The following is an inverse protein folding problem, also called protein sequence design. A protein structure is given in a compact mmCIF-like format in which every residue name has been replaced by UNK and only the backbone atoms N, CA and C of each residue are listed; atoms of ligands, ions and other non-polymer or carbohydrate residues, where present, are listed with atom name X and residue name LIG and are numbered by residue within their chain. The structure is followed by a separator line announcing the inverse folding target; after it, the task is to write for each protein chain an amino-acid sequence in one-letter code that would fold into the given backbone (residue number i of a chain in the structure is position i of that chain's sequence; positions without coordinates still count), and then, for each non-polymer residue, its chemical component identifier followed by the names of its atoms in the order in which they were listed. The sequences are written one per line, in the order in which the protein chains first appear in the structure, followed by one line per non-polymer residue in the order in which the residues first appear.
data_IF_631679755556
#
_entry.id   IF_631679755556
#
_cell.length_a   1.000
_cell.length_b   1.000
_cell.length_c   1.000
_cell.angle_alpha   90.00
_cell.angle_beta   90.00
_cell.angle_gamma   90.00
#
_symmetry.space_group_name_H-M   'P 1'
#
loop_
_entity.id
_entity.type
_entity.pdbx_description
1 polymer ?
#
# COMPACT_ATOMS: atom_id res chain seq x y z
N UNK A 1 -67.30 7.71 0.47
CA UNK A 1 -68.84 6.83 0.34
C UNK A 1 -67.18 5.40 0.66
N UNK A 2 -66.93 5.15 1.74
CA UNK A 2 -66.51 4.17 2.13
C UNK A 2 -66.74 2.67 1.08
N UNK A 3 -66.43 1.71 0.60
CA UNK A 3 -66.31 0.41 0.46
C UNK A 3 -65.76 -0.18 1.25
N UNK A 4 -66.37 -1.23 1.78
CA UNK A 4 -65.38 -2.17 2.94
C UNK A 4 -65.03 -4.04 2.13
N UNK A 5 -63.71 -3.99 2.47
CA UNK A 5 -63.52 -5.60 2.59
C UNK A 5 -63.91 -6.59 1.67
N UNK A 6 -63.08 -7.35 1.31
CA UNK A 6 -61.70 -8.02 1.40
C UNK A 6 -61.41 -9.06 0.70
N UNK A 7 -60.38 -9.24 -0.02
CA UNK A 7 -59.50 -10.36 -0.31
C UNK A 7 -57.86 -10.24 -0.76
N UNK A 8 -57.10 -10.82 0.32
CA UNK A 8 -55.71 -11.02 -0.15
C UNK A 8 -55.52 -12.28 -1.59
N UNK A 9 -54.20 -11.87 -2.38
CA UNK A 9 -53.74 -12.74 -3.61
C UNK A 9 -54.07 -12.37 -4.42
N UNK A 10 -52.75 -11.22 -5.73
CA UNK A 10 -51.97 -11.88 -6.04
C UNK A 10 -50.95 -10.76 -6.20
N UNK A 11 -49.92 -10.66 -5.96
CA UNK A 11 -48.81 -9.54 -6.55
C UNK A 11 -48.19 -10.32 -7.65
N UNK A 12 -48.41 -10.21 -9.00
CA UNK A 12 -47.47 -10.76 -9.93
C UNK A 12 -46.82 -9.66 -10.50
N UNK A 13 -45.41 -9.78 -11.18
CA UNK A 13 -44.81 -9.22 -11.58
C UNK A 13 -43.97 -8.15 -10.99
N UNK A 14 -42.83 -8.77 -10.65
CA UNK A 14 -41.71 -8.56 -10.46
C UNK A 14 -41.36 -6.87 -10.13
N UNK A 15 -41.32 -6.59 -8.80
CA UNK A 15 -40.29 -6.12 -7.98
C UNK A 15 -38.65 -6.73 -8.97
N UNK A 16 -38.00 -6.12 -10.08
CA UNK A 16 -37.18 -6.47 -10.78
C UNK A 16 -36.16 -6.38 -9.34
N UNK A 17 -36.21 -7.27 -8.36
CA UNK A 17 -34.63 -7.59 -7.56
C UNK A 17 -33.61 -7.32 -8.94
N UNK A 18 -33.41 -6.42 -9.14
CA UNK A 18 -32.07 -6.31 -9.86
C UNK A 18 -31.22 -6.77 -8.80
N UNK A 19 -30.81 -8.08 -9.35
CA UNK A 19 -29.46 -8.12 -8.92
C UNK A 19 -28.52 -6.73 -9.89
N UNK A 20 -28.17 -5.81 -9.06
CA UNK A 20 -27.23 -4.67 -9.59
C UNK A 20 -26.29 -5.46 -8.87
N UNK A 21 -25.57 -6.49 -9.53
CA UNK A 21 -24.56 -6.85 -9.18
C UNK A 21 -23.77 -5.90 -10.48
N UNK A 22 -23.67 -4.67 -10.01
CA UNK A 22 -22.13 -3.73 -10.18
C UNK A 22 -21.17 -4.80 -9.61
N UNK A 23 -20.61 -5.10 -10.24
CA UNK A 23 -19.19 -5.94 -9.95
C UNK A 23 -18.79 -4.44 -9.30
N UNK A 24 -18.13 -4.75 -8.13
CA UNK A 24 -17.67 -3.51 -7.83
C UNK A 24 -16.05 -3.95 -7.59
N UNK A 25 -15.36 -2.89 -8.49
CA UNK A 25 -13.74 -3.82 -8.33
C UNK A 25 -13.30 -3.51 -7.46
N UNK A 26 -12.53 -4.84 -7.01
CA UNK A 26 -12.01 -4.82 -5.91
C UNK A 26 -10.86 -3.89 -5.68
N UNK A 27 -11.00 -3.13 -4.43
CA UNK A 27 -10.32 -1.60 -4.29
C UNK A 27 -8.75 -2.24 -3.83
N UNK A 28 -8.45 -3.32 -3.62
CA UNK A 28 -6.93 -3.64 -3.02
C UNK A 28 -6.02 -3.98 -4.24
N UNK A 29 -6.59 -4.64 -5.63
CA UNK A 29 -5.92 -4.61 -6.87
C UNK A 29 -6.33 -4.25 -8.04
N UNK A 30 -7.67 -3.36 -7.84
CA UNK A 30 -8.21 -3.11 -8.85
C UNK A 30 -8.39 -1.39 -8.80
N UNK A 31 -8.73 -0.45 -9.95
CA UNK A 31 -9.55 0.77 -10.01
C UNK A 31 -10.29 1.05 -10.98
N UNK A 32 -11.23 1.83 -10.48
CA UNK A 32 -12.44 2.05 -11.66
C UNK A 32 -11.71 3.01 -13.03
N UNK A 33 -12.00 2.79 -14.02
CA UNK A 33 -11.48 3.76 -15.31
C UNK A 33 -12.17 3.09 -16.30
N UNK A 34 -12.79 3.97 -17.41
CA UNK A 34 -13.56 3.79 -18.57
C UNK A 34 -14.64 2.84 -18.83
N UNK A 35 -15.22 2.69 -17.93
CA UNK A 35 -16.44 2.11 -17.10
C UNK A 35 -15.99 0.48 -16.91
N UNK A 36 -15.10 0.23 -16.41
CA UNK A 36 -15.27 -1.12 -15.85
C UNK A 36 -13.77 -1.09 -15.18
N UNK A 37 -13.44 -2.31 -14.33
CA UNK A 37 -12.17 -2.25 -13.40
C UNK A 37 -11.16 -2.91 -14.41
N UNK A 38 -9.81 -2.54 -13.96
CA UNK A 38 -8.75 -2.03 -14.26
C UNK A 38 -7.59 -2.55 -13.12
N UNK A 39 -6.99 -3.26 -13.86
CA UNK A 39 -6.13 -3.86 -12.53
C UNK A 39 -4.46 -3.25 -12.52
N UNK A 40 -4.44 -2.97 -10.61
CA UNK A 40 -3.57 -2.21 -10.85
C UNK A 40 -1.75 -3.12 -11.14
N UNK A 41 -1.07 -1.95 -10.57
CA UNK A 41 0.20 -2.75 -11.01
C UNK A 41 0.72 -3.65 -9.74
N UNK A 42 1.17 -4.59 -9.40
CA UNK A 42 1.68 -5.97 -8.77
C UNK A 42 2.97 -5.22 -7.62
N UNK A 43 2.96 -5.39 -6.47
CA UNK A 43 4.33 -5.01 -5.74
C UNK A 43 5.55 -5.64 -6.23
N UNK A 44 6.38 -4.47 -6.83
CA UNK A 44 7.79 -4.91 -7.36
C UNK A 44 7.56 -4.00 -8.90
N UNK A 45 6.68 -3.07 -9.31
CA UNK A 45 6.05 -3.19 -10.56
C UNK A 45 5.61 -1.21 -10.38
N UNK A 46 5.35 -0.14 -11.35
CA UNK A 46 5.22 0.55 -11.12
C UNK A 46 3.94 0.62 -12.67
N UNK A 47 3.60 1.80 -12.73
CA UNK A 47 1.93 2.06 -13.81
C UNK A 47 2.94 3.01 -14.73
N UNK A 48 3.12 2.05 -16.32
CA UNK A 48 3.65 2.88 -17.30
C UNK A 48 2.46 3.68 -18.24
N UNK A 49 1.29 2.43 -18.36
CA UNK A 49 0.49 3.63 -19.08
C UNK A 49 -0.93 2.63 -18.21
N UNK A 50 -2.01 3.82 -17.67
CA UNK A 50 -3.55 3.10 -17.70
C UNK A 50 -4.13 2.27 -18.38
N UNK A 51 -4.99 1.35 -17.93
CA UNK A 51 -6.17 0.51 -19.08
C UNK A 51 -6.80 1.58 -19.62
N UNK A 52 -6.81 1.30 -20.80
CA UNK A 52 -8.57 1.63 -22.02
C UNK A 52 -9.28 0.73 -22.17
N UNK A 53 -10.32 0.78 -23.15
CA UNK A 53 -11.69 0.42 -23.14
C UNK A 53 -11.13 -1.00 -23.20
N UNK A 54 -10.14 -1.75 -23.98
CA UNK A 54 -9.95 -2.61 -24.72
C UNK A 54 -8.42 -3.37 -24.27
N UNK A 55 -7.41 -2.45 -23.57
CA UNK A 55 -6.42 -2.62 -23.45
C UNK A 55 -6.30 -2.86 -21.51
N UNK A 56 -5.72 -3.65 -21.00
CA UNK A 56 -5.33 -3.66 -19.71
C UNK A 56 -4.21 -2.44 -18.95
N UNK A 57 -4.26 -2.33 -17.84
CA UNK A 57 -3.36 -1.70 -17.17
C UNK A 57 -1.44 -2.30 -17.73
N UNK A 58 -0.79 -1.10 -18.56
CA UNK A 58 0.91 -1.68 -18.62
C UNK A 58 1.61 -0.92 -17.61
N UNK A 59 2.15 -2.21 -17.08
CA UNK A 59 3.70 -2.13 -15.80
C UNK A 59 4.69 -2.20 -16.01
N UNK A 60 5.57 -1.55 -15.25
CA UNK A 60 7.14 -2.15 -15.64
C UNK A 60 7.50 -2.07 -14.20
N UNK A 61 8.80 -3.32 -14.24
CA UNK A 61 9.60 -3.49 -13.02
C UNK A 61 10.02 -2.33 -12.35
N UNK A 62 10.49 -2.52 -11.17
CA UNK A 62 11.52 -1.16 -10.42
C UNK A 62 13.27 -1.72 -10.71
N UNK A 63 13.59 -0.58 -10.88
CA UNK A 63 14.97 -0.35 -11.77
C UNK A 63 15.35 -0.58 -10.40
N UNK A 64 16.62 -1.09 -10.54
CA UNK A 64 18.12 -1.04 -9.74
C UNK A 64 17.64 0.36 -8.19
N UNK A 65 17.84 -0.20 -6.73
CA UNK A 65 17.50 0.82 -6.12
C UNK A 65 16.41 1.66 -5.54
N UNK A 66 14.96 0.61 -6.41
CA UNK A 66 13.90 1.38 -6.06
C UNK A 66 12.98 -0.04 -6.01
N UNK A 67 11.90 0.23 -4.60
CA UNK A 67 10.96 -0.87 -4.55
C UNK A 67 9.21 0.12 -4.71
N UNK A 68 8.59 -1.39 -4.78
CA UNK A 68 6.90 -1.10 -4.77
C UNK A 68 6.84 -2.39 -3.79
N UNK A 69 5.89 -1.52 -2.14
CA UNK A 69 5.63 -2.74 -2.26
C UNK A 69 4.01 -3.32 -1.93
N UNK A 70 3.40 -2.21 -2.71
CA UNK A 70 1.49 -2.32 -2.92
C UNK A 70 1.41 -2.47 -3.78
N UNK A 71 -0.09 -3.03 -4.30
CA UNK A 71 -0.75 -3.05 -5.34
C UNK A 71 -0.67 -1.14 -5.59
N UNK A 72 -0.54 -0.99 -6.78
CA UNK A 72 -0.46 0.49 -7.16
C UNK A 72 -0.77 0.95 -8.29
N UNK A 73 -1.06 2.41 -8.52
CA UNK A 73 -0.88 2.92 -9.53
C UNK A 73 -0.16 4.20 -9.85
N UNK A 74 0.71 4.30 -9.18
CA UNK A 74 2.24 5.14 -9.64
C UNK A 74 2.74 5.19 -10.56
N UNK A 75 3.15 6.11 -11.03
CA UNK A 75 4.20 6.26 -12.66
C UNK A 75 5.50 5.76 -11.82
N UNK A 76 6.13 5.54 -10.94
CA UNK A 76 7.37 5.35 -10.72
C UNK A 76 7.48 4.48 -9.09
N UNK A 77 8.44 3.88 -9.11
CA UNK A 77 8.73 3.28 -7.57
C UNK A 77 9.21 3.96 -7.00
N UNK A 78 9.18 3.62 -5.44
CA UNK A 78 9.88 4.47 -4.56
C UNK A 78 11.31 4.11 -4.32
N UNK A 79 12.41 5.23 -4.32
CA UNK A 79 13.47 5.01 -3.78
C UNK A 79 13.69 4.10 -2.23
N UNK A 80 14.90 3.25 -2.89
CA UNK A 80 15.79 2.75 -1.44
C UNK A 80 15.90 3.72 -0.56
N UNK A 81 16.01 3.65 0.86
CA UNK A 81 16.16 4.47 1.99
C UNK A 81 17.85 4.12 2.03
N UNK A 82 18.59 5.20 2.00
CA UNK A 82 19.86 5.75 2.52
C UNK A 82 20.35 5.84 3.89
N UNK A 83 21.16 4.83 4.10
CA UNK A 83 21.75 4.56 5.67
C UNK A 83 22.50 5.31 5.67
N UNK A 84 22.85 6.76 6.22
CA UNK A 84 23.83 7.69 5.94
C UNK A 84 24.62 7.53 7.51
N UNK A 85 25.65 7.39 7.07
CA UNK A 85 26.99 6.44 8.37
C UNK A 85 26.87 7.63 9.23
N UNK A 86 26.88 9.22 8.67
CA UNK A 86 26.93 10.57 9.05
C UNK A 86 25.88 11.02 10.31
N UNK A 87 24.52 9.91 10.22
CA UNK A 87 23.64 10.41 10.74
C UNK A 87 23.87 8.74 11.77
N UNK A 88 25.25 7.90 12.03
CA UNK A 88 25.20 7.06 12.84
C UNK A 88 24.63 5.82 12.43
N UNK A 89 24.00 5.41 11.54
CA UNK A 89 23.42 4.74 10.61
C UNK A 89 23.95 3.19 9.87
N UNK A 90 23.69 2.28 9.86
CA UNK A 90 24.02 1.05 9.06
C UNK A 90 22.84 0.15 8.60
N UNK A 91 23.24 -0.08 7.57
CA UNK A 91 22.49 -0.81 6.51
C UNK A 91 21.88 -2.05 7.53
N UNK A 92 20.76 -2.48 7.98
CA UNK A 92 20.47 -3.87 8.50
C UNK A 92 20.13 -4.78 7.12
N UNK A 93 19.38 -4.56 6.46
CA UNK A 93 19.03 -5.74 5.66
C UNK A 93 19.17 -4.82 4.26
N UNK A 94 19.69 -4.84 3.20
CA UNK A 94 18.96 -4.43 1.74
C UNK A 94 17.66 -4.59 1.17
N UNK A 95 17.39 -3.40 0.33
CA UNK A 95 16.01 -3.74 -0.40
C UNK A 95 16.38 -4.17 -1.56
N UNK A 96 15.20 -4.50 -2.32
CA UNK A 96 14.77 -5.46 -3.15
C UNK A 96 13.96 -4.88 -3.47
N UNK A 97 13.35 -5.24 -5.39
CA UNK A 97 12.21 -4.68 -5.67
C UNK A 97 10.74 -4.06 -4.92
N UNK A 98 10.69 -5.39 -3.60
CA UNK A 98 9.35 -5.18 -3.48
C UNK A 98 9.77 -4.64 -1.64
N UNK A 99 10.82 -4.41 -0.94
CA UNK A 99 11.30 -3.96 0.31
C UNK A 99 12.00 -2.69 0.29
N UNK A 100 11.80 -1.87 0.92
CA UNK A 100 13.02 -0.83 1.07
C UNK A 100 14.31 -1.37 2.02
N UNK A 101 15.09 -0.97 1.76
CA UNK A 101 16.47 -0.80 2.71
C UNK A 101 15.88 -0.32 4.06
N UNK A 102 16.28 -1.45 5.18
CA UNK A 102 16.03 -1.14 6.77
C UNK A 102 17.39 -0.46 7.01
N UNK A 103 17.41 0.62 7.54
CA UNK A 103 18.58 1.00 8.53
C UNK A 103 18.65 0.74 9.70
N UNK A 104 19.53 0.61 10.50
CA UNK A 104 19.54 0.36 11.89
C UNK A 104 20.59 1.47 12.40
N UNK A 105 20.77 1.77 14.05
CA UNK A 105 21.92 2.46 14.30
C UNK A 105 23.13 1.43 14.73
N UNK A 106 24.53 1.97 14.13
CA UNK A 106 25.24 1.11 14.15
C UNK A 106 25.93 0.66 15.78
N UNK A 107 26.76 -0.53 15.98
CA UNK A 107 26.91 -1.20 17.01
C UNK A 107 27.54 0.05 18.11
N UNK A 108 26.84 0.06 19.36
CA UNK A 108 27.08 0.87 20.19
C UNK A 108 26.58 2.15 20.32
N UNK A 109 25.33 2.10 19.32
CA UNK A 109 24.43 3.34 19.48
C UNK A 109 22.96 3.14 19.37
N UNK A 110 21.96 4.48 19.97
CA UNK A 110 20.11 4.13 19.76
C UNK A 110 19.92 4.57 19.36
N UNK A 111 19.13 4.86 19.13
CA UNK A 111 17.89 6.06 18.46
C UNK A 111 17.30 7.34 19.91
N UNK A 112 17.57 8.36 19.80
CA UNK A 112 16.59 9.24 21.30
C UNK A 112 15.19 9.43 21.04
N UNK A 113 14.79 8.66 19.95
CA UNK A 113 13.23 8.81 19.32
C UNK A 113 12.96 8.31 19.14
N UNK A 114 11.72 8.18 18.58
CA UNK A 114 10.69 7.25 17.70
C UNK A 114 11.09 7.21 16.30
N UNK A 115 11.20 8.80 15.96
CA UNK A 115 11.46 9.07 14.83
C UNK A 115 12.78 8.57 14.15
N UNK A 116 13.50 8.40 15.14
CA UNK A 116 15.15 8.02 14.77
C UNK A 116 15.91 8.19 13.87
N UNK A 117 16.10 9.86 13.85
CA UNK A 117 16.34 10.59 12.53
C UNK A 117 18.19 10.90 12.87
N UNK A 118 18.60 10.41 14.11
CA UNK A 118 19.48 10.07 14.48
C UNK A 118 20.71 9.28 15.27
N UNK A 119 21.41 8.62 15.18
CA UNK A 119 21.71 7.65 16.47
C UNK A 119 22.50 8.03 17.38
N UNK A 120 22.74 8.03 18.64
CA UNK A 120 23.75 8.67 19.82
C UNK A 120 24.37 7.72 20.01
N UNK A 121 25.70 8.06 20.69
CA UNK A 121 26.13 7.26 21.02
C UNK A 121 25.80 6.21 22.50
N UNK A 122 26.04 4.66 22.26
CA UNK A 122 25.64 4.14 24.38
C UNK A 122 26.68 5.38 24.80
N UNK A 123 26.37 5.90 25.98
CA UNK A 123 26.82 6.09 27.12
C UNK A 123 27.81 4.79 27.38
N UNK A 124 28.69 4.25 27.89
CA UNK A 124 29.10 3.33 28.56
C UNK A 124 28.97 3.50 30.41
N UNK A 125 28.17 2.38 30.76
CA UNK A 125 27.65 2.61 32.48
C UNK A 125 28.27 3.37 33.05
N UNK A 126 27.77 4.14 33.31
CA UNK A 126 28.51 5.43 34.49
C UNK A 126 27.24 4.84 35.77
N UNK A 127 27.31 4.10 35.71
CA UNK A 127 26.58 3.60 37.17
C UNK A 127 27.50 1.95 37.72
N UNK A 128 28.79 2.13 37.87
CA UNK A 128 29.61 1.55 38.69
C UNK A 128 30.65 2.53 39.53
N UNK A 129 30.39 3.88 39.59
CA UNK A 129 31.04 4.46 40.50
C UNK A 129 30.23 5.31 41.70
N UNK A 130 29.87 4.62 42.49
CA UNK A 130 28.93 5.08 43.62
C UNK A 130 30.26 5.21 45.28
N UNK A 131 30.37 5.99 45.60
CA UNK A 131 30.89 6.00 46.71
C UNK A 131 30.51 5.40 47.91
#
# INVERSE_FOLDING_TARGET
MKFRQMLLLLIPTMQLYFCESSAKCNSLTQYYKVARCCTKCPPGSYMEKECTRKVETDCRGCEPHHYQSDWNMLDHCRRHTNCDPNGGFETDSEGDTTHNTVCRCAVGKHCANKDCEVCMDDTPNEELVAP
#
